data_IF_455611014653
#
_entry.id   IF_455611014653
#
_cell.length_a   1.000
_cell.length_b   1.000
_cell.length_c   1.000
_cell.angle_alpha   90.00
_cell.angle_beta   90.00
_cell.angle_gamma   90.00
#
_symmetry.space_group_name_H-M   'P 1'
#
loop_
_entity.id
_entity.type
_entity.pdbx_description
1 polymer ?
#
# COMPACT_ATOMS: atom_id res chain seq x y z
N UNK A 1 13.30 2.26 -17.46
CA UNK A 1 14.56 2.00 -18.49
C UNK A 1 14.26 3.16 -19.73
N UNK A 2 15.00 3.66 -20.57
CA UNK A 2 15.26 4.37 -21.42
C UNK A 2 16.00 3.74 -22.96
N UNK A 3 15.28 3.24 -23.63
CA UNK A 3 16.36 2.12 -24.31
C UNK A 3 17.15 3.52 -25.17
N UNK A 4 18.84 3.10 -25.17
CA UNK A 4 19.44 4.20 -25.98
C UNK A 4 19.27 3.58 -27.43
N UNK A 5 18.20 4.73 -28.10
CA UNK A 5 18.05 4.57 -29.44
C UNK A 5 19.62 4.06 -30.39
N UNK A 6 20.76 4.94 -29.63
CA UNK A 6 21.96 4.87 -30.55
C UNK A 6 23.07 3.21 -30.23
N UNK A 7 22.26 2.40 -29.53
CA UNK A 7 23.03 1.48 -29.13
C UNK A 7 23.10 0.53 -30.44
N UNK A 8 24.19 -0.09 -30.57
CA UNK A 8 24.23 -1.37 -31.62
C UNK A 8 23.84 -3.10 -31.12
N UNK A 9 23.81 -2.83 -29.88
CA UNK A 9 22.85 -4.41 -29.48
C UNK A 9 22.16 -3.94 -28.60
N UNK A 10 20.89 -4.31 -28.33
CA UNK A 10 20.14 -4.64 -27.14
C UNK A 10 20.59 -5.08 -25.43
N UNK A 11 20.34 -4.98 -24.57
CA UNK A 11 20.29 -5.83 -23.38
C UNK A 11 20.50 -7.28 -23.43
N UNK A 12 20.05 -7.99 -24.22
CA UNK A 12 19.54 -9.42 -24.94
C UNK A 12 20.55 -9.56 -25.71
N UNK A 13 22.02 -9.23 -26.33
CA UNK A 13 22.58 -9.26 -27.72
C UNK A 13 21.86 -9.28 -29.26
N UNK A 14 20.67 -8.95 -29.17
CA UNK A 14 19.86 -8.46 -30.23
C UNK A 14 20.42 -7.48 -30.95
N UNK A 15 20.67 -7.48 -32.18
CA UNK A 15 20.79 -6.08 -33.15
C UNK A 15 19.92 -5.26 -33.09
N UNK A 16 20.17 -4.26 -32.70
CA UNK A 16 18.97 -2.84 -32.34
C UNK A 16 18.55 -2.11 -33.87
N UNK A 17 19.72 -2.36 -34.46
CA UNK A 17 19.84 -1.33 -35.90
C UNK A 17 19.71 0.03 -35.77
N UNK A 18 20.58 0.85 -34.96
CA UNK A 18 20.93 2.14 -35.50
C UNK A 18 20.51 3.02 -36.24
N UNK A 19 19.99 3.88 -36.33
CA UNK A 19 20.18 4.80 -37.45
C UNK A 19 21.47 5.25 -37.90
N UNK A 20 22.45 5.25 -37.55
CA UNK A 20 23.76 5.53 -37.57
C UNK A 20 24.94 4.92 -37.05
N UNK A 21 25.95 4.54 -38.11
CA UNK A 21 27.12 3.89 -37.28
C UNK A 21 28.32 4.07 -38.44
N UNK A 22 29.30 4.08 -37.02
CA UNK A 22 30.55 4.78 -37.40
C UNK A 22 31.59 4.07 -38.12
N UNK A 23 31.05 2.87 -38.28
CA UNK A 23 32.04 1.77 -38.76
C UNK A 23 30.80 0.60 -39.21
N UNK A 24 31.29 0.41 -40.32
CA UNK A 24 30.37 -0.79 -40.66
C UNK A 24 30.95 -2.27 -40.47
N UNK A 25 32.02 -2.25 -40.04
CA UNK A 25 32.64 -3.63 -39.39
C UNK A 25 32.15 -4.35 -37.70
N UNK A 26 31.27 -3.25 -37.36
CA UNK A 26 30.77 -3.22 -36.33
C UNK A 26 29.34 -4.00 -36.26
N UNK A 27 28.53 -3.66 -37.41
CA UNK A 27 27.60 -4.18 -37.63
C UNK A 27 28.10 -5.89 -38.00
N UNK A 28 26.90 -6.55 -37.37
CA UNK A 28 26.91 -8.29 -37.97
C UNK A 28 27.02 -8.37 -39.12
N UNK A 29 27.29 -9.22 -39.59
CA UNK A 29 27.66 -9.07 -41.58
C UNK A 29 26.47 -9.28 -42.15
N UNK A 30 25.79 -9.92 -41.42
CA UNK A 30 24.14 -10.62 -41.81
C UNK A 30 23.39 -9.02 -42.22
N UNK A 31 23.91 -7.91 -41.50
CA UNK A 31 22.96 -7.06 -41.89
C UNK A 31 23.90 -5.29 -42.28
N UNK A 32 24.62 -5.80 -42.85
CA UNK A 32 25.92 -4.37 -43.21
C UNK A 32 25.31 -4.51 -44.51
N UNK A 33 24.03 -4.62 -45.10
CA UNK A 33 23.50 -4.36 -46.46
C UNK A 33 22.71 -3.40 -46.47
N UNK A 34 22.36 -3.54 -44.89
CA UNK A 34 20.67 -2.78 -44.50
C UNK A 34 21.92 -1.18 -44.49
N UNK A 35 23.01 -1.03 -44.70
CA UNK A 35 23.50 0.34 -44.09
C UNK A 35 24.32 0.83 -45.12
N UNK A 36 24.16 1.88 -45.95
CA UNK A 36 24.92 2.18 -46.80
C UNK A 36 25.55 3.99 -46.40
N UNK A 37 26.80 4.06 -47.02
CA UNK A 37 27.71 5.75 -46.82
C UNK A 37 26.94 6.81 -47.01
N UNK A 38 27.32 7.56 -45.60
CA UNK A 38 26.62 8.87 -45.50
C UNK A 38 26.88 9.73 -46.30
N UNK A 39 26.00 10.03 -47.55
CA UNK A 39 26.56 10.83 -48.43
C UNK A 39 26.69 12.29 -48.01
N UNK A 40 28.01 12.88 -48.50
CA UNK A 40 28.54 14.18 -48.36
C UNK A 40 29.61 14.07 -46.64
N UNK A 41 29.59 12.85 -46.13
CA UNK A 41 30.74 13.27 -45.21
C UNK A 41 32.10 12.08 -45.48
N UNK A 42 33.13 12.52 -45.30
CA UNK A 42 34.23 11.93 -45.47
C UNK A 42 34.96 11.13 -44.02
N UNK A 43 34.16 11.04 -42.84
CA UNK A 43 34.41 10.41 -41.82
C UNK A 43 33.67 8.84 -41.93
N UNK A 44 33.49 8.18 -42.88
CA UNK A 44 33.18 6.97 -43.04
C UNK A 44 31.81 6.42 -42.28
N UNK A 45 31.16 7.29 -41.96
CA UNK A 45 29.99 6.79 -41.22
C UNK A 45 28.70 6.25 -42.55
N UNK A 46 27.91 5.25 -41.68
CA UNK A 46 27.32 5.07 -42.50
C UNK A 46 25.39 4.99 -41.94
N UNK A 47 24.36 5.23 -42.52
CA UNK A 47 23.56 5.05 -42.35
C UNK A 47 22.42 4.29 -42.76
N UNK A 48 21.23 4.22 -41.83
CA UNK A 48 20.84 2.94 -42.13
C UNK A 48 19.92 3.42 -43.88
N UNK A 49 19.83 2.16 -44.89
CA UNK A 49 19.04 2.57 -45.85
C UNK A 49 17.52 3.12 -45.51
N UNK A 50 17.09 3.54 -46.07
CA UNK A 50 15.77 4.49 -45.96
C UNK A 50 14.36 3.75 -45.61
N UNK A 51 14.72 2.04 -46.32
CA UNK A 51 13.31 1.14 -46.99
C UNK A 51 13.66 0.65 -45.52
N UNK A 52 14.98 0.03 -45.04
CA UNK A 52 14.95 -0.70 -43.75
C UNK A 52 14.22 0.21 -42.24
N UNK A 53 14.96 1.58 -42.16
CA UNK A 53 14.45 2.20 -41.48
C UNK A 53 12.65 2.44 -41.47
N UNK A 54 12.18 2.42 -42.69
CA UNK A 54 10.71 2.52 -42.70
C UNK A 54 10.04 1.33 -42.15
N UNK A 55 10.43 -0.14 -42.68
CA UNK A 55 9.99 -1.44 -42.69
C UNK A 55 10.85 -1.69 -41.07
N UNK A 56 11.41 -1.43 -40.48
CA UNK A 56 12.00 -2.24 -39.35
C UNK A 56 12.13 -1.40 -38.30
N UNK A 57 12.64 0.02 -38.45
CA UNK A 57 12.84 0.87 -37.23
C UNK A 57 12.13 1.64 -36.78
N UNK A 58 11.79 2.27 -37.67
CA UNK A 58 10.32 3.08 -37.33
C UNK A 58 9.12 2.82 -36.31
N UNK A 59 9.05 1.30 -36.94
CA UNK A 59 7.38 0.60 -36.49
C UNK A 59 8.00 0.40 -34.78
N UNK A 60 9.56 -0.39 -35.19
CA UNK A 60 9.91 -0.89 -33.91
C UNK A 60 10.16 0.37 -32.54
N UNK A 61 10.84 1.47 -33.10
CA UNK A 61 10.71 2.39 -32.27
C UNK A 61 9.03 3.57 -31.58
N UNK A 62 8.15 3.35 -32.64
CA UNK A 62 6.70 3.14 -32.22
C UNK A 62 5.91 2.53 -31.23
N UNK A 63 6.46 1.35 -31.38
CA UNK A 63 5.77 0.18 -30.64
C UNK A 63 6.91 0.27 -29.33
N UNK A 64 7.90 0.73 -29.16
CA UNK A 64 8.70 0.90 -27.64
C UNK A 64 8.19 2.00 -26.99
N UNK A 65 7.77 3.11 -28.18
CA UNK A 65 7.28 4.07 -26.94
C UNK A 65 6.24 3.83 -26.56
N UNK A 66 4.93 3.33 -28.00
CA UNK A 66 3.55 3.09 -27.12
C UNK A 66 3.72 1.95 -25.60
N UNK A 67 4.91 0.84 -25.68
CA UNK A 67 4.89 0.20 -24.47
C UNK A 67 5.42 1.05 -23.13
N UNK A 68 6.68 1.77 -23.28
CA UNK A 68 6.94 2.39 -22.47
C UNK A 68 5.96 3.33 -21.99
N UNK A 69 5.02 3.94 -23.11
CA UNK A 69 3.75 4.77 -22.45
C UNK A 69 2.87 3.76 -21.62
N UNK A 70 2.60 2.51 -22.16
CA UNK A 70 1.96 1.62 -21.07
C UNK A 70 2.49 1.18 -20.21
N UNK A 71 3.59 0.76 -19.75
CA UNK A 71 4.45 1.18 -18.37
C UNK A 71 4.01 1.98 -17.73
N UNK A 72 4.25 2.86 -18.09
CA UNK A 72 4.09 4.26 -16.84
C UNK A 72 2.91 4.25 -16.80
N UNK A 73 1.84 3.98 -17.30
CA UNK A 73 0.41 3.98 -16.65
C UNK A 73 0.15 3.21 -16.18
N UNK A 74 0.44 1.56 -16.18
CA UNK A 74 0.27 0.62 -15.58
C UNK A 74 1.02 1.02 -13.99
N UNK A 75 2.02 1.58 -13.86
CA UNK A 75 2.93 2.01 -12.96
C UNK A 75 2.04 2.77 -12.05
N UNK A 76 1.70 4.12 -12.95
CA UNK A 76 0.69 4.87 -12.09
C UNK A 76 -0.45 4.77 -11.46
N UNK A 77 -1.34 3.48 -12.27
CA UNK A 77 -2.41 3.06 -11.62
C UNK A 77 -2.02 1.77 -10.73
N UNK A 78 -0.90 1.41 -10.44
CA UNK A 78 -0.47 0.19 -9.74
C UNK A 78 -0.30 1.47 -8.49
N UNK A 79 0.63 2.15 -8.45
CA UNK A 79 0.81 2.48 -7.12
C UNK A 79 -0.49 3.28 -6.18
N UNK A 80 -1.58 3.51 -7.31
CA UNK A 80 -2.43 4.03 -6.43
C UNK A 80 -3.84 2.74 -6.09
N UNK A 81 -3.75 1.72 -6.76
CA UNK A 81 -4.50 0.73 -6.28
C UNK A 81 -4.13 -0.22 -5.10
N UNK A 82 -2.59 -0.12 -4.84
CA UNK A 82 -2.06 -0.49 -4.40
C UNK A 82 -2.33 0.30 -2.64
N UNK A 83 -2.41 1.65 -3.23
CA UNK A 83 -2.16 2.93 -1.54
C UNK A 83 -4.05 2.46 -1.33
N UNK A 84 -5.12 2.37 -2.62
CA UNK A 84 -6.66 2.37 -2.48
C UNK A 84 -6.61 0.93 -1.39
N UNK A 85 -5.96 -0.40 -1.49
CA UNK A 85 -6.19 -1.62 -1.18
C UNK A 85 -5.51 -0.99 0.25
N UNK A 86 -4.12 -0.34 0.32
CA UNK A 86 -3.34 -0.68 1.64
C UNK A 86 -4.62 0.38 2.57
N UNK A 87 -5.09 1.40 2.70
CA UNK A 87 -6.73 1.87 3.06
C UNK A 87 -7.52 1.18 3.76
N UNK A 88 -7.84 0.74 2.38
CA UNK A 88 -8.78 -0.54 2.83
C UNK A 88 -8.67 -1.73 3.56
N UNK A 89 -7.62 -2.16 3.67
CA UNK A 89 -6.96 -3.15 4.87
C UNK A 89 -6.76 -2.82 6.03
N UNK A 90 -6.12 -1.42 6.19
CA UNK A 90 -5.90 -0.53 7.57
C UNK A 90 -7.91 0.01 8.24
N UNK A 91 -8.27 0.12 7.47
CA UNK A 91 -9.98 0.41 7.58
C UNK A 91 -10.97 -1.02 8.46
N UNK A 92 -10.88 -2.13 7.40
CA UNK A 92 -11.16 -3.20 7.42
C UNK A 92 -10.56 -3.64 8.73
N UNK A 93 -9.23 -3.87 9.13
CA UNK A 93 -9.11 -3.86 10.85
C UNK A 93 -9.00 -2.98 11.79
N UNK A 94 -9.61 -1.71 11.31
CA UNK A 94 -9.88 -0.79 12.56
C UNK A 94 -11.55 -1.03 13.35
N UNK A 95 -12.10 -1.77 11.86
CA UNK A 95 -13.79 -1.98 12.01
C UNK A 95 -13.96 -2.97 12.60
N UNK A 96 -12.65 -3.94 12.20
CA UNK A 96 -13.11 -5.41 12.66
C UNK A 96 -12.85 -5.00 14.16
N UNK A 97 -11.52 -4.56 14.74
CA UNK A 97 -11.00 -4.38 15.82
C UNK A 97 -12.05 -3.51 16.86
N UNK A 98 -12.78 -2.71 16.81
CA UNK A 98 -13.68 -1.89 17.03
C UNK A 98 -15.10 -3.08 17.22
N UNK A 99 -15.41 -3.56 16.40
CA UNK A 99 -16.29 -4.57 16.57
C UNK A 99 -16.10 -5.93 17.59
N UNK A 100 -14.75 -6.31 17.80
CA UNK A 100 -14.71 -6.85 18.22
C UNK A 100 -14.45 -6.83 19.93
N UNK A 101 -14.18 -5.30 20.30
CA UNK A 101 -13.80 -4.88 21.69
C UNK A 101 -15.53 -4.02 21.81
N UNK A 102 -16.28 -3.72 21.01
CA UNK A 102 -17.62 -3.63 21.75
C UNK A 102 -18.24 -5.03 21.95
N UNK A 103 -18.20 -5.93 21.02
CA UNK A 103 -18.93 -7.89 21.90
C UNK A 103 -18.36 -7.72 22.78
N UNK A 104 -16.80 -7.61 23.02
CA UNK A 104 -16.28 -8.30 24.23
C UNK A 104 -16.68 -7.56 25.68
N UNK A 105 -17.00 -6.12 25.29
CA UNK A 105 -17.37 -5.04 26.23
C UNK A 105 -18.43 -5.12 26.77
N UNK A 106 -19.70 -5.87 26.04
CA UNK A 106 -21.15 -6.44 26.07
C UNK A 106 -22.18 -5.59 25.72
N UNK A 107 -21.49 -5.13 24.94
CA UNK A 107 -22.43 -3.72 23.92
C UNK A 107 -23.31 -4.86 23.20
N UNK A 108 -24.62 -4.61 23.11
CA UNK A 108 -25.53 -5.19 22.25
C UNK A 108 -25.74 -5.36 20.86
N UNK A 109 -25.59 -5.89 20.16
CA UNK A 109 -25.52 -6.04 18.70
C UNK A 109 -26.19 -5.15 18.11
N UNK A 110 -27.59 -4.67 18.31
CA UNK A 110 -28.31 -3.89 17.84
C UNK A 110 -27.82 -2.31 18.18
N UNK A 111 -26.63 -1.98 18.87
CA UNK A 111 -26.27 -1.14 19.50
C UNK A 111 -25.19 -0.67 18.92
N UNK A 112 -24.09 -2.04 18.75
CA UNK A 112 -23.06 -1.42 18.64
C UNK A 112 -22.38 -0.45 17.19
N UNK A 113 -23.17 -0.60 15.97
CA UNK A 113 -22.92 0.78 15.06
C UNK A 113 -22.92 2.02 15.38
N UNK A 114 -24.10 2.59 16.29
CA UNK A 114 -24.21 3.79 17.15
C UNK A 114 -23.44 3.43 18.27
N UNK A 115 -22.44 2.76 19.03
CA UNK A 115 -21.36 2.55 19.57
C UNK A 115 -20.16 2.91 18.94
N UNK A 116 -19.82 2.38 17.93
CA UNK A 116 -18.57 2.63 16.87
C UNK A 116 -18.76 3.36 16.24
N UNK A 117 -19.77 4.42 15.81
CA UNK A 117 -19.78 5.80 15.15
C UNK A 117 -19.34 7.30 16.15
N UNK A 118 -20.03 6.91 17.85
CA UNK A 118 -19.42 7.92 18.34
C UNK A 118 -18.87 7.75 18.48
N UNK A 119 -17.73 6.70 19.26
CA UNK A 119 -16.51 6.36 19.14
C UNK A 119 -15.27 6.47 18.21
N UNK A 120 -15.60 6.51 17.21
CA UNK A 120 -15.02 7.00 15.93
C UNK A 120 -15.11 8.58 15.40
N UNK A 121 -16.20 9.68 15.92
CA UNK A 121 -16.03 10.94 16.17
C UNK A 121 -15.28 11.88 17.36
N UNK A 122 -15.33 10.62 18.12
CA UNK A 122 -14.21 11.13 19.47
C UNK A 122 -12.79 11.21 19.12
N UNK A 123 -12.84 9.74 18.62
CA UNK A 123 -11.28 9.08 18.63
C UNK A 123 -10.83 9.26 16.95
N UNK A 124 -9.52 9.27 16.52
CA UNK A 124 -9.09 8.78 15.63
C UNK A 124 -8.06 7.30 16.09
N UNK A 125 -8.11 6.71 14.70
CA UNK A 125 -7.65 5.13 15.17
C UNK A 125 -6.40 5.14 14.27
N UNK A 126 -5.67 4.50 14.02
CA UNK A 126 -4.25 3.85 13.51
C UNK A 126 -4.24 2.66 13.95
N UNK A 127 -3.66 1.89 12.77
CA UNK A 127 -2.91 0.51 12.85
C UNK A 127 -1.60 0.66 12.94
N UNK A 128 -1.03 0.07 14.07
CA UNK A 128 0.58 0.45 14.03
C UNK A 128 0.67 -1.42 13.45
N UNK A 129 1.47 -1.21 12.44
CA UNK A 129 2.46 -2.42 11.66
C UNK A 129 3.52 -2.33 12.22
N UNK A 130 3.89 -1.86 13.84
CA UNK A 130 5.01 -2.15 13.80
C UNK A 130 5.02 -4.06 14.43
N UNK A 131 4.31 -4.50 14.26
CA UNK A 131 3.96 -6.42 14.85
C UNK A 131 4.46 -7.10 13.86
N UNK A 132 5.46 -7.49 13.24
CA UNK A 132 5.94 -8.37 12.14
C UNK A 132 4.86 -9.87 11.62
N UNK A 133 4.46 -10.13 12.80
CA UNK A 133 3.67 -11.39 13.28
C UNK A 133 2.29 -11.27 12.68
N UNK A 134 1.83 -9.96 12.15
CA UNK A 134 0.54 -9.31 10.64
C UNK A 134 -0.57 -9.10 12.16
N UNK A 135 -0.79 -9.24 13.25
CA UNK A 135 -1.37 -8.72 14.28
C UNK A 135 -0.85 -7.10 14.55
N UNK A 136 -1.43 -6.98 13.74
CA UNK A 136 -0.83 -5.22 14.11
C UNK A 136 -2.31 -4.88 14.52
N UNK A 137 -1.71 -3.53 15.95
CA UNK A 137 -2.44 -3.39 16.74
C UNK A 137 -3.39 -1.97 16.57
N UNK A 138 -4.44 -1.95 16.77
CA UNK A 138 -5.34 -0.68 16.55
C UNK A 138 -5.09 0.19 17.88
N UNK A 139 -4.56 1.39 17.74
CA UNK A 139 -4.40 2.50 18.54
C UNK A 139 -5.35 3.87 18.18
N UNK A 140 -6.30 3.82 19.44
CA UNK A 140 -6.77 5.07 19.65
C UNK A 140 -5.84 6.43 20.00
N UNK A 141 -6.19 7.67 19.63
CA UNK A 141 -5.83 8.87 19.99
C UNK A 141 -6.85 9.53 19.90
N UNK A 142 -7.38 10.20 21.45
CA UNK A 142 -8.36 10.63 21.47
C UNK A 142 -7.21 11.96 23.04
N UNK A 143 -7.58 13.61 21.83
CA UNK A 143 -7.39 14.34 22.57
C UNK A 143 -5.86 14.78 22.93
N UNK A 144 -5.38 13.39 21.83
CA UNK A 144 -3.58 13.88 21.87
C UNK A 144 -3.37 12.40 22.63
N UNK A 145 -4.07 12.24 23.40
CA UNK A 145 -3.66 10.53 24.42
C UNK A 145 -3.85 9.35 23.33
N UNK A 146 -2.80 8.70 23.35
CA UNK A 146 -2.84 6.60 23.08
C UNK A 146 -2.92 6.31 24.05
N UNK A 147 -4.50 5.45 23.29
CA UNK A 147 -5.01 4.01 24.02
C UNK A 147 -5.20 3.16 23.12
N UNK A 148 -5.30 1.92 23.55
CA UNK A 148 -6.00 0.54 23.03
C UNK A 148 -7.19 1.24 22.87
N UNK A 149 -7.64 0.56 21.89
CA UNK A 149 -9.59 0.52 21.75
C UNK A 149 -9.91 -0.45 22.89
N UNK A 150 -9.46 -1.40 23.49
CA UNK A 150 -10.11 -1.67 24.98
C UNK A 150 -10.38 -1.08 25.73
N UNK A 151 -9.25 0.12 26.19
CA UNK A 151 -9.38 1.16 27.10
C UNK A 151 -10.32 2.59 26.65
N UNK A 152 -10.20 2.84 25.34
CA UNK A 152 -11.04 3.56 24.59
C UNK A 152 -12.77 3.22 25.47
N UNK A 153 -12.91 2.07 24.39
CA UNK A 153 -14.47 1.26 24.93
C UNK A 153 -14.54 1.31 26.43
N UNK A 154 -13.86 0.93 27.35
CA UNK A 154 -14.20 0.82 28.43
C UNK A 154 -14.11 2.36 29.19
N UNK A 155 -13.50 3.26 29.14
CA UNK A 155 -13.97 4.63 29.39
C UNK A 155 -15.35 5.19 28.75
N UNK A 156 -15.92 5.35 27.30
CA UNK A 156 -16.56 5.20 27.19
C UNK A 156 -18.21 5.07 27.14
N UNK A 157 -17.72 3.27 28.07
CA UNK A 157 -18.91 2.68 28.55
C UNK A 157 -19.05 3.57 30.34
N UNK A 158 -18.17 3.87 30.72
CA UNK A 158 -17.73 4.29 31.80
C UNK A 158 -18.26 5.61 31.94
N UNK A 159 -18.64 6.27 30.92
CA UNK A 159 -19.27 7.42 30.47
C UNK A 159 -21.23 7.80 30.93
N UNK A 160 -21.13 9.06 31.00
CA UNK A 160 -22.67 9.20 30.86
C UNK A 160 -23.30 8.87 29.33
N UNK A 161 -22.79 9.15 28.34
CA UNK A 161 -23.18 9.18 26.95
C UNK A 161 -23.20 7.30 26.68
N UNK A 162 -21.87 6.42 27.63
CA UNK A 162 -22.10 5.16 27.26
C UNK A 162 -22.50 4.55 28.17
N UNK A 163 -23.49 4.97 29.23
CA UNK A 163 -24.65 4.18 29.66
C UNK A 163 -25.39 3.37 29.33
N UNK A 164 -26.32 4.08 28.22
CA UNK A 164 -27.08 3.78 26.90
C UNK A 164 -26.83 2.02 26.61
N UNK A 165 -25.51 2.28 26.06
CA UNK A 165 -24.70 1.14 25.39
C UNK A 165 -24.14 0.19 26.07
N UNK A 166 -24.44 0.16 27.73
CA UNK A 166 -24.30 -0.81 28.72
C UNK A 166 -25.48 -2.07 28.02
N UNK A 167 -24.77 -3.08 28.20
CA UNK A 167 -25.78 -4.32 28.43
C UNK A 167 -26.84 -4.85 29.41
N UNK A 168 -27.32 -5.18 29.33
CA UNK A 168 -27.90 -5.88 30.72
C UNK A 168 -26.79 -6.09 32.08
N UNK A 169 -27.18 -5.08 32.73
CA UNK A 169 -26.30 -4.76 33.72
C UNK A 169 -24.99 -5.52 34.36
N UNK A 170 -23.69 -4.87 33.57
CA UNK A 170 -22.31 -5.60 34.26
C UNK A 170 -23.16 -5.52 36.07
N UNK A 171 -22.55 -6.47 36.58
CA UNK A 171 -23.18 -6.82 38.15
C UNK A 171 -22.32 -5.40 38.44
N UNK A 172 -22.71 -5.21 39.71
CA UNK A 172 -22.22 -3.81 40.16
C UNK A 172 -20.63 -4.43 41.14
N UNK A 173 -19.37 -3.64 40.96
CA UNK A 173 -18.67 -4.36 41.41
C UNK A 173 -18.67 -4.75 42.86
N UNK A 174 -18.26 -5.69 42.84
CA UNK A 174 -18.77 -6.87 44.28
C UNK A 174 -17.95 -5.99 45.57
N UNK A 175 -19.28 -5.51 46.18
CA UNK A 175 -18.92 -4.95 47.71
C UNK A 175 -18.55 -6.01 48.35
N UNK A 176 -18.08 -7.16 48.06
CA UNK A 176 -17.65 -8.30 48.78
C UNK A 176 -16.14 -8.35 48.89
N UNK A 177 -15.27 -7.82 48.02
CA UNK A 177 -13.84 -7.73 48.40
C UNK A 177 -13.03 -6.53 49.44
N UNK A 178 -14.37 -5.81 49.89
CA UNK A 178 -13.85 -5.19 51.08
C UNK A 178 -14.48 -5.93 52.58
N UNK A 179 -15.58 -6.15 52.17
CA UNK A 179 -16.47 -7.15 53.36
C UNK A 179 -15.39 -8.45 53.49
N UNK A 180 -14.70 -9.07 52.54
CA UNK A 180 -13.52 -9.93 53.39
C UNK A 180 -12.43 -9.10 53.68
N UNK A 181 -11.98 -9.10 53.58
CA UNK A 181 -10.71 -8.28 53.82
C UNK A 181 -10.87 -7.62 55.71
N UNK A 182 -12.46 -6.79 56.13
CA UNK A 182 -12.73 -6.49 57.41
C UNK A 182 -13.05 -7.56 58.08
N UNK A 183 -13.66 -8.84 57.77
CA UNK A 183 -13.73 -9.93 58.17
C UNK A 183 -12.60 -10.82 58.67
N UNK A 184 -11.80 -10.45 57.97
CA UNK A 184 -10.42 -11.30 57.91
C UNK A 184 -9.31 -10.96 59.03
N UNK A 185 -10.12 -9.35 59.38
CA UNK A 185 -9.15 -8.93 60.64
C UNK A 185 -9.53 -8.88 61.69
N UNK A 186 -10.92 -9.34 62.28
CA UNK A 186 -11.86 -10.00 63.30
C UNK A 186 -11.60 -11.47 63.81
N UNK A 187 -10.63 -12.23 63.90
CA UNK A 187 -10.30 -13.15 64.68
C UNK A 187 -9.05 -12.97 65.63
N UNK A 188 -10.07 -12.87 66.81
CA UNK A 188 -8.75 -13.10 68.15
C UNK A 188 -8.60 -14.67 68.71
N UNK A 189 -7.65 -14.90 68.13
CA UNK A 189 -7.45 -16.12 69.34
C UNK A 189 -5.85 -17.07 68.72
#
# INVERSE_FOLDING_TARGET
>A
MIMDKRALFHEDGSFAAPRTVKRIESVPESNRDWYLPEAGKTDGRHILNHQIWKEVREPYEREVERLEKAMADLKAKHETDVERERQARKREKIDSALHSTCKDAGIPDGLMEGAIALLSEEATFEVDESYEFGGGVVVATRNGTRSTVEALVENFLDSDEGAAFRGKRRAAPSDNYFSSMIAGMKQPR
#
